data_IF_442820018438
#
_entry.id   IF_442820018438
#
_cell.length_a   1.000
_cell.length_b   1.000
_cell.length_c   1.000
_cell.angle_alpha   90.00
_cell.angle_beta   90.00
_cell.angle_gamma   90.00
#
_symmetry.space_group_name_H-M   'P 1'
#
loop_
_entity.id
_entity.type
_entity.pdbx_description
1 polymer ?
#
# COMPACT_ATOMS: atom_id res chain seq x y z
N UNK A 1 0.19 -13.32 -2.08
CA UNK A 1 -1.65 -12.89 -2.07
C UNK A 1 -2.07 -14.43 -2.32
N UNK A 2 -3.19 -14.72 -1.70
CA UNK A 2 -3.57 -15.84 -1.91
C UNK A 2 -5.39 -15.42 -1.85
N UNK A 3 -5.98 -16.68 -0.64
CA UNK A 3 -7.76 -16.39 -0.87
C UNK A 3 -7.47 -14.63 -0.04
N UNK A 4 -6.65 -13.45 0.16
CA UNK A 4 -6.71 -12.50 0.72
C UNK A 4 -6.76 -11.46 -0.41
N UNK A 5 -6.67 -11.70 -1.85
CA UNK A 5 -6.18 -10.85 -2.49
C UNK A 5 -7.60 -10.09 -2.93
N UNK A 6 -8.39 -10.28 -2.80
CA UNK A 6 -9.48 -9.26 -3.02
C UNK A 6 -10.07 -8.52 -2.21
N UNK A 7 -10.12 -8.94 -0.45
CA UNK A 7 -9.87 -8.24 0.50
C UNK A 7 -8.90 -6.82 0.75
N UNK A 8 -7.62 -7.08 0.20
CA UNK A 8 -6.51 -6.43 0.52
C UNK A 8 -6.08 -5.06 -0.94
N UNK A 9 -7.52 -5.25 -1.84
CA UNK A 9 -7.60 -4.69 -3.09
C UNK A 9 -7.84 -3.13 -2.45
N UNK A 10 -7.36 -2.16 -3.90
CA UNK A 10 -7.35 -1.03 -3.57
C UNK A 10 -7.01 -0.19 -2.11
N UNK A 11 -6.30 -0.99 -1.08
CA UNK A 11 -5.90 -0.31 0.05
C UNK A 11 -4.68 0.61 0.00
N UNK A 12 -4.98 2.10 -0.21
CA UNK A 12 -3.84 2.89 -0.97
C UNK A 12 -3.82 3.49 0.65
N UNK A 13 -2.48 3.61 0.88
CA UNK A 13 -1.45 4.12 1.68
C UNK A 13 -0.35 4.43 1.35
N UNK A 14 0.33 5.37 2.32
CA UNK A 14 1.81 5.80 2.46
C UNK A 14 2.49 4.96 3.20
N UNK A 15 3.63 4.22 2.79
CA UNK A 15 4.80 3.49 3.67
C UNK A 15 5.09 4.74 4.55
N UNK A 16 6.00 3.82 5.84
CA UNK A 16 6.72 4.71 7.00
C UNK A 16 8.10 5.05 5.98
N UNK A 17 7.86 4.28 4.82
CA UNK A 17 10.07 4.68 4.59
C UNK A 17 9.89 5.42 3.40
N UNK A 18 11.00 6.30 3.09
CA UNK A 18 10.99 7.38 1.76
C UNK A 18 11.55 6.70 0.41
N UNK A 19 12.43 5.38 0.38
CA UNK A 19 12.33 4.57 -0.55
C UNK A 19 11.70 3.13 -0.04
N UNK A 20 10.47 2.78 -1.43
CA UNK A 20 10.16 1.21 -1.29
C UNK A 20 10.67 0.55 -2.75
N UNK A 21 11.12 -0.63 -2.75
CA UNK A 21 11.99 -1.32 -3.43
C UNK A 21 10.93 -2.87 -3.80
N UNK A 22 10.44 -2.59 -4.64
CA UNK A 22 9.70 -3.66 -5.25
C UNK A 22 9.84 -4.44 -6.35
N UNK A 23 10.05 -5.76 -5.81
CA UNK A 23 11.16 -7.11 -6.65
C UNK A 23 9.56 -8.12 -6.90
N UNK A 24 8.86 -8.55 -7.71
CA UNK A 24 8.12 -8.97 -8.42
C UNK A 24 8.82 -10.84 -8.08
N UNK A 25 7.91 -11.33 -7.61
CA UNK A 25 8.96 -12.61 -7.55
C UNK A 25 7.14 -13.75 -8.18
N UNK A 26 6.70 -13.22 -8.30
CA UNK A 26 5.35 -14.29 -8.88
C UNK A 26 4.30 -13.03 -9.13
N UNK A 27 4.06 -13.04 -10.59
CA UNK A 27 2.96 -12.16 -11.22
C UNK A 27 1.98 -12.88 -11.69
N UNK A 28 0.70 -13.24 -11.24
CA UNK A 28 -0.65 -14.09 -12.32
C UNK A 28 -0.20 -13.39 -13.97
N UNK A 29 -0.31 -14.16 -14.71
CA UNK A 29 -1.04 -14.07 -16.17
C UNK A 29 -1.83 -14.64 -16.83
N UNK A 30 -2.29 -14.32 -17.99
CA UNK A 30 -3.72 -14.86 -18.25
C UNK A 30 -4.77 -13.89 -17.87
N UNK A 31 -5.92 -13.88 -18.21
CA UNK A 31 -7.26 -13.00 -17.92
C UNK A 31 -7.65 -12.46 -16.66
N UNK A 32 -8.36 -11.40 -16.64
CA UNK A 32 -9.07 -11.04 -15.25
C UNK A 32 -7.76 -10.17 -14.38
N UNK A 33 -8.21 -9.87 -13.45
CA UNK A 33 -7.27 -9.07 -12.29
C UNK A 33 -5.94 -9.86 -11.68
N UNK A 34 -4.88 -9.10 -11.61
CA UNK A 34 -3.72 -9.72 -11.17
C UNK A 34 -3.00 -8.91 -10.47
N UNK A 35 -3.60 -7.91 -9.39
CA UNK A 35 -3.46 -7.42 -8.44
C UNK A 35 -1.87 -6.42 -9.01
N UNK A 36 -2.36 -5.48 -10.01
CA UNK A 36 -1.68 -4.37 -10.99
C UNK A 36 -1.43 -3.76 -9.60
N UNK A 37 -0.03 -2.89 -9.58
CA UNK A 37 0.40 -1.60 -8.45
C UNK A 37 0.02 -0.56 -9.09
N UNK A 38 -1.00 0.01 -8.32
CA UNK A 38 -1.80 1.47 -8.82
C UNK A 38 -1.30 2.42 -7.76
N UNK A 39 -1.23 3.94 -8.36
CA UNK A 39 -0.08 4.89 -7.53
C UNK A 39 -0.96 6.19 -8.06
N UNK A 40 -1.04 7.03 -7.28
CA UNK A 40 -0.90 8.52 -7.17
C UNK A 40 0.71 8.98 -6.41
N UNK A 41 1.48 9.45 -7.30
CA UNK A 41 2.93 9.59 -7.21
C UNK A 41 3.09 11.02 -6.64
N UNK A 42 3.79 11.13 -5.64
CA UNK A 42 4.64 12.82 -4.98
C UNK A 42 3.27 13.34 -4.72
N UNK A 43 2.32 12.93 -4.01
CA UNK A 43 0.96 13.35 -3.47
C UNK A 43 1.40 14.12 -2.17
N UNK A 44 2.22 13.69 -1.44
CA UNK A 44 3.01 14.56 -0.25
C UNK A 44 4.36 14.93 -0.36
N UNK A 45 4.62 15.99 0.87
CA UNK A 45 6.12 15.93 0.45
C UNK A 45 6.56 14.89 2.36
N UNK A 46 7.99 15.11 2.44
CA UNK A 46 8.60 14.38 3.48
C UNK A 46 7.90 15.91 5.03
N UNK A 47 7.39 14.71 5.52
CA UNK A 47 7.01 15.67 7.04
C UNK A 47 8.14 15.69 8.09
N UNK A 48 8.65 16.75 8.75
CA UNK A 48 9.31 16.31 9.62
C UNK A 48 8.69 16.16 10.87
N UNK A 49 7.21 16.40 11.26
CA UNK A 49 6.45 16.39 12.40
C UNK A 49 5.82 14.96 12.47
N UNK A 50 5.66 13.87 13.68
CA UNK A 50 5.55 12.85 13.28
C UNK A 50 4.19 12.71 13.50
N UNK A 51 3.60 13.90 14.21
CA UNK A 51 1.69 13.88 14.42
C UNK A 51 1.35 14.25 12.91
N UNK A 52 2.35 15.45 12.16
CA UNK A 52 1.19 15.29 10.60
C UNK A 52 1.61 14.73 10.55
N UNK A 53 2.34 13.15 9.87
CA UNK A 53 2.59 12.11 9.30
C UNK A 53 1.31 11.27 9.65
N UNK A 54 1.05 10.88 10.83
CA UNK A 54 0.08 10.26 11.26
C UNK A 54 -1.38 10.89 11.13
N UNK A 55 -1.51 12.25 11.27
CA UNK A 55 -2.97 12.97 11.04
C UNK A 55 -3.08 12.43 9.56
N UNK A 56 -2.38 12.88 8.33
CA UNK A 56 -2.08 13.00 7.11
C UNK A 56 -2.74 11.02 6.88
N UNK A 57 -2.16 9.92 7.32
CA UNK A 57 -2.23 8.58 7.43
C UNK A 57 -3.63 8.44 7.69
N UNK A 58 -3.98 8.95 8.80
CA UNK A 58 -5.32 8.47 9.88
C UNK A 58 -6.77 9.35 8.09
N UNK A 59 -6.20 10.25 7.40
CA UNK A 59 -7.22 10.94 6.77
C UNK A 59 -7.65 10.20 5.64
N UNK A 60 -6.02 9.45 4.93
CA UNK A 60 -6.39 8.83 3.82
C UNK A 60 -6.18 7.50 4.07
N UNK A 61 -6.42 7.05 5.47
CA UNK A 61 -6.09 5.50 5.08
C UNK A 61 -7.38 4.65 5.69
N UNK A 62 -8.12 5.72 6.28
CA UNK A 62 -9.94 4.99 6.84
C UNK A 62 -10.43 4.77 6.15
N UNK A 63 -11.28 3.60 6.74
CA UNK A 63 -12.43 3.12 5.71
C UNK A 63 -13.66 3.76 4.96
N UNK A 64 -14.18 4.94 5.39
CA UNK A 64 -14.24 5.86 4.25
C UNK A 64 -13.94 6.24 2.95
N UNK A 65 -12.59 6.83 3.78
CA UNK A 65 -11.31 7.29 2.45
C UNK A 65 -11.14 6.50 1.44
N UNK A 66 -10.77 5.36 2.20
CA UNK A 66 -10.61 4.24 1.20
C UNK A 66 -11.75 3.63 0.30
N UNK A 67 -12.65 3.49 0.75
CA UNK A 67 -13.94 2.59 0.15
C UNK A 67 -14.34 3.91 -1.24
N UNK A 68 -14.39 5.20 -0.60
CA UNK A 68 -14.62 6.77 -1.68
C UNK A 68 -13.30 6.74 -2.88
N UNK A 69 -12.10 6.30 -2.46
CA UNK A 69 -11.22 5.72 -3.44
C UNK A 69 -11.26 5.44 -4.13
N UNK A 70 -11.46 4.27 -3.98
CA UNK A 70 -12.15 2.04 -4.50
C UNK A 70 -13.11 2.73 -5.59
N UNK A 71 -13.95 3.52 -5.21
CA UNK A 71 -15.55 3.49 -5.71
C UNK A 71 -14.98 4.45 -7.05
N UNK A 72 -13.86 6.07 -6.69
CA UNK A 72 -13.90 7.39 -7.74
C UNK A 72 -12.88 6.18 -8.57
N UNK A 73 -12.07 5.50 -8.28
CA UNK A 73 -11.16 4.83 -9.02
C UNK A 73 -11.96 4.07 -10.19
N UNK A 74 -12.47 2.68 -9.78
CA UNK A 74 -13.69 1.91 -10.40
C UNK A 74 -14.60 2.72 -11.24
N UNK A 75 -14.90 3.51 -11.28
CA UNK A 75 -16.14 4.76 -12.41
C UNK A 75 -14.60 5.41 -13.05
N UNK A 76 -14.15 5.34 -12.85
CA UNK A 76 -12.26 6.28 -13.86
C UNK A 76 -12.37 7.74 -13.64
N UNK A 77 -12.99 8.64 -12.14
CA UNK A 77 -12.50 9.52 -11.83
C UNK A 77 -11.43 10.00 -11.11
N UNK A 78 -10.79 8.69 -10.71
CA UNK A 78 -9.66 9.07 -10.56
C UNK A 78 -8.71 8.29 -11.21
N UNK A 79 -7.35 8.55 -11.56
CA UNK A 79 -7.00 7.48 -12.46
C UNK A 79 -5.43 7.71 -12.37
N UNK A 80 -5.13 6.77 -11.25
CA UNK A 80 -4.15 6.50 -11.00
C UNK A 80 -2.99 6.04 -12.06
N UNK A 81 -1.80 6.30 -11.60
CA UNK A 81 -0.85 5.37 -12.50
C UNK A 81 -0.80 3.89 -12.49
N UNK A 82 -1.18 3.05 -13.39
CA UNK A 82 -1.26 1.55 -13.57
C UNK A 82 0.22 0.82 -14.00
N UNK A 83 0.49 0.15 -13.15
CA UNK A 83 1.82 -0.75 -13.88
C UNK A 83 1.30 -2.55 -13.30
N UNK A 84 1.92 -2.75 -14.40
CA UNK A 84 2.27 -4.37 -14.14
C UNK A 84 3.09 -4.36 -14.01
N UNK A 85 3.58 -5.38 -12.76
CA UNK A 85 4.76 -5.52 -12.16
C UNK A 85 5.31 -6.96 -13.24
N UNK A 86 6.77 -6.71 -13.08
CA UNK A 86 7.16 -8.54 -14.58
C UNK A 86 8.53 -8.53 -13.12
N UNK A 87 8.23 -10.36 -13.25
CA UNK A 87 9.46 -11.13 -12.80
C UNK A 87 10.88 -10.49 -12.78
N UNK A 88 11.77 -10.39 -11.95
CA UNK A 88 13.52 -10.38 -12.82
C UNK A 88 13.51 -8.65 -12.57
N UNK A 89 13.10 -7.68 -12.82
CA UNK A 89 12.50 -6.03 -12.73
C UNK A 89 12.90 -5.88 -11.29
N UNK A 90 13.27 -4.37 -10.86
CA UNK A 90 13.22 -4.23 -9.38
C UNK A 90 12.26 -2.55 -9.94
N UNK A 91 11.56 -2.19 -9.09
CA UNK A 91 11.02 -1.09 -9.10
C UNK A 91 11.08 -0.17 -7.57
N UNK A 92 11.36 1.10 -8.16
CA UNK A 92 12.03 2.06 -6.97
C UNK A 92 10.64 2.98 -7.25
N UNK A 93 10.38 3.33 -5.97
CA UNK A 93 9.37 4.76 -5.83
C UNK A 93 9.55 5.47 -4.26
N UNK A 94 9.15 6.47 -4.41
CA UNK A 94 9.34 7.28 -3.48
C UNK A 94 7.91 7.01 -2.33
N UNK A 95 7.89 5.94 -1.15
CA UNK A 95 6.99 5.25 -0.68
C UNK A 95 6.43 6.04 0.25
N UNK A 96 7.06 6.87 0.77
CA UNK A 96 6.44 8.13 1.79
C UNK A 96 5.85 9.09 1.29
N UNK A 97 5.82 9.34 -0.18
CA UNK A 97 5.27 10.54 -1.01
C UNK A 97 4.17 10.07 -1.98
N UNK A 98 4.49 8.49 -2.31
CA UNK A 98 3.37 7.95 -2.99
C UNK A 98 2.45 7.11 -2.69
N UNK A 99 0.92 7.68 -2.75
CA UNK A 99 -0.19 6.64 -1.99
C UNK A 99 -0.50 6.00 -3.05
N UNK A 100 -0.29 4.82 -2.66
CA UNK A 100 -0.53 3.20 -3.21
C UNK A 100 -1.20 2.13 -3.00
N UNK A 101 -1.90 1.00 -3.83
CA UNK A 101 -2.42 0.33 -3.47
C UNK A 101 -2.05 -0.73 -4.81
N UNK A 102 -2.75 -1.92 -4.30
CA UNK A 102 -2.90 -3.30 -5.63
C UNK A 102 -4.15 -3.15 -6.17
N UNK A 103 -4.59 -3.22 -7.09
CA UNK A 103 -5.83 -3.69 -8.01
C UNK A 103 -6.18 -5.18 -7.32
N UNK A 104 -7.35 -5.97 -7.15
CA UNK A 104 -7.47 -6.95 -7.17
C UNK A 104 -6.82 -8.14 -7.58
N UNK A 105 -6.71 -9.44 -7.15
CA UNK A 105 -6.13 -10.35 -7.54
C UNK A 105 -6.54 -11.65 -7.42
N UNK A 106 -7.24 -12.09 -8.22
CA UNK A 106 -7.84 -13.70 -8.18
C UNK A 106 -8.03 -14.32 -7.32
N UNK A 107 -8.55 -15.03 -6.11
CA UNK A 107 -8.34 -15.54 -5.20
C UNK A 107 -7.39 -16.95 -5.42
N UNK A 108 -7.45 -17.52 -6.40
CA UNK A 108 -7.17 -18.71 -7.25
C UNK A 108 -5.62 -18.64 -7.59
N UNK A 109 -5.25 -17.02 -7.55
CA UNK A 109 -3.75 -17.27 -8.16
C UNK A 109 -2.75 -16.33 -7.30
N UNK A 110 -1.97 -16.78 -7.65
CA UNK A 110 -0.66 -16.71 -6.67
C UNK A 110 0.24 -15.36 -7.24
N UNK A 111 -0.05 -13.92 -5.84
CA UNK A 111 1.18 -13.08 -6.51
C UNK A 111 1.88 -12.76 -5.20
N UNK A 112 3.44 -13.00 -5.43
CA UNK A 112 4.20 -12.73 -4.42
C UNK A 112 5.72 -11.51 -4.60
N UNK A 113 5.46 -10.30 -4.19
CA UNK A 113 6.78 -9.37 -4.19
C UNK A 113 7.08 -9.29 -2.69
N UNK A 114 8.53 -9.35 -2.84
CA UNK A 114 9.50 -8.66 -1.69
C UNK A 114 9.52 -7.31 -1.91
N UNK A 115 9.43 -6.27 -0.73
CA UNK A 115 9.36 -5.07 -0.50
C UNK A 115 10.66 -5.05 0.54
N UNK A 116 11.52 -3.89 0.15
CA UNK A 116 12.62 -3.41 0.52
C UNK A 116 12.03 -2.04 1.03
N UNK A 117 12.20 -1.61 2.08
CA UNK A 117 12.24 -0.32 2.77
C UNK A 117 13.57 0.36 3.44
N UNK A 118 13.64 1.75 2.81
CA UNK A 118 15.04 2.87 2.92
C UNK A 118 14.72 3.64 3.57
N UNK A 119 15.47 4.22 4.59
CA UNK A 119 15.32 5.80 5.00
C UNK A 119 14.07 5.99 6.25
N UNK A 120 13.54 5.83 7.32
CA UNK A 120 12.77 5.95 8.04
C UNK A 120 12.07 7.60 9.00
N UNK A 121 11.92 8.53 8.27
CA UNK A 121 12.10 9.20 8.34
C UNK A 121 11.75 10.27 10.27
N UNK A 122 10.87 8.57 10.46
CA UNK A 122 10.29 8.43 12.12
C UNK A 122 10.67 7.47 12.82
N UNK A 123 11.85 7.13 12.42
CA UNK A 123 12.07 5.55 13.15
C UNK A 123 12.23 5.96 14.64
N UNK A 124 13.05 6.97 14.70
CA UNK A 124 13.07 7.37 16.45
C UNK A 124 11.78 7.63 17.19
N UNK A 125 10.73 7.93 16.12
CA UNK A 125 9.36 8.47 17.01
C UNK A 125 8.94 7.78 18.28
N UNK A 126 9.10 7.70 19.26
CA UNK A 126 7.83 7.18 20.07
C UNK A 126 6.28 7.34 19.73
N UNK A 127 5.70 7.95 19.36
CA UNK A 127 4.51 8.29 18.76
C UNK A 127 4.34 7.32 17.55
N UNK A 128 5.26 7.33 16.68
CA UNK A 128 4.79 6.28 15.63
C UNK A 128 4.92 5.10 15.79
N UNK A 129 6.03 4.46 16.89
CA UNK A 129 5.89 2.88 17.27
C UNK A 129 4.87 3.13 18.12
N UNK A 130 4.32 3.85 18.93
CA UNK A 130 2.74 3.42 19.49
C UNK A 130 1.59 2.99 18.84
N UNK A 131 1.82 3.65 17.48
CA UNK A 131 0.70 3.77 16.22
C UNK A 131 0.83 2.30 15.67
N UNK A 132 2.18 2.25 15.67
CA UNK A 132 2.40 0.87 14.83
C UNK A 132 1.66 -0.72 16.02
N UNK A 133 2.76 -0.55 17.14
CA UNK A 133 2.43 -1.89 18.08
C UNK A 133 0.81 -1.40 18.24
N UNK A 134 -0.31 -0.12 18.45
CA UNK A 134 -1.63 -1.14 18.24
C UNK A 134 -2.45 -1.57 17.05
N UNK A 135 -1.89 -1.11 16.07
CA UNK A 135 -1.91 -1.69 14.50
C UNK A 135 -1.75 -2.56 14.79
N UNK A 136 -0.57 -3.08 14.86
CA UNK A 136 -0.31 -5.00 14.85
C UNK A 136 -0.89 -5.94 15.85
N UNK A 137 -1.44 -5.22 16.93
CA UNK A 137 -2.26 -6.44 18.08
C UNK A 137 -3.67 -6.20 17.53
N UNK A 138 -4.15 -5.18 16.81
CA UNK A 138 -5.41 -5.32 16.43
C UNK A 138 -5.42 -6.59 14.92
N UNK A 139 -4.05 -6.83 14.28
CA UNK A 139 -3.76 -7.47 13.14
C UNK A 139 -3.25 -9.22 13.95
N UNK A 140 -3.24 -9.33 14.91
CA UNK A 140 -3.00 -10.73 15.47
C UNK A 140 -4.37 -11.04 16.71
N UNK A 141 -5.26 -9.99 16.85
CA UNK A 141 -6.82 -10.74 17.13
C UNK A 141 -7.39 -10.87 16.33
N UNK A 142 -7.85 -10.40 15.05
CA UNK A 142 -8.11 -10.27 13.71
C UNK A 142 -7.80 -11.15 12.90
N UNK A 143 -7.39 -12.59 13.46
CA UNK A 143 -6.59 -13.49 12.64
C UNK A 143 -6.83 -14.93 14.28
N UNK A 144 -7.02 -14.40 15.21
CA UNK A 144 -7.78 -15.36 15.94
C UNK A 144 -9.04 -16.06 15.86
N UNK A 145 -9.91 -15.10 15.18
CA UNK A 145 -11.56 -15.42 15.20
C UNK A 145 -11.50 -15.33 13.88
#
# INVERSE_FOLDING_TARGET
MGSRGLNESYRFHFDGYAVTALLPIVIPTGEGPSGDLIMFPNTRRVRKSAAVNVLEKAVYQNRYSQRMAAWLVRRGVLKPTKLRLVPGNIYLFWGYRTLHANEACLADRLRTTALFHFGDPHGGSGLVGAVNARASDRGVRARAA
#
